data_IF_431039678116
#
_entry.id   IF_431039678116
#
_cell.length_a   1.000
_cell.length_b   1.000
_cell.length_c   1.000
_cell.angle_alpha   90.00
_cell.angle_beta   90.00
_cell.angle_gamma   90.00
#
_symmetry.space_group_name_H-M   'P 1'
#
loop_
_entity.id
_entity.type
_entity.pdbx_description
1 polymer ?
#
# COMPACT_ATOMS: atom_id res chain seq x y z
N UNK A 1 -11.32 2.26 -4.83
CA UNK A 1 -10.28 2.15 -5.82
C UNK A 1 -9.14 1.78 -4.50
N UNK A 2 -8.48 0.18 -5.00
CA UNK A 2 -6.89 -0.05 -4.67
C UNK A 2 -5.95 -0.01 -4.95
N UNK A 3 -4.82 0.74 -5.26
CA UNK A 3 -4.04 1.13 -6.16
C UNK A 3 -2.31 0.73 -5.62
N UNK A 4 -1.91 0.05 -6.59
CA UNK A 4 -0.53 -1.06 -6.13
C UNK A 4 -0.81 -1.66 -5.15
N UNK A 5 -1.78 -2.94 -5.72
CA UNK A 5 -2.82 -3.71 -4.57
C UNK A 5 -1.68 -4.76 -4.27
N UNK A 6 -0.54 -5.08 -4.76
CA UNK A 6 -0.37 -5.92 -4.36
C UNK A 6 -0.82 -7.58 -3.90
N UNK A 7 -0.50 -8.02 -2.93
CA UNK A 7 -1.96 -8.96 -2.75
C UNK A 7 -3.11 -8.67 -1.71
N UNK A 8 -3.15 -7.48 -1.18
CA UNK A 8 -4.52 -6.72 -0.45
C UNK A 8 -4.33 -6.70 0.63
N UNK A 9 -3.45 -6.37 1.01
CA UNK A 9 -2.88 -6.20 2.62
C UNK A 9 -3.85 -5.41 3.30
N UNK A 10 -4.07 -4.21 2.91
CA UNK A 10 -4.65 -3.61 3.58
C UNK A 10 -6.00 -3.91 3.20
N UNK A 11 -6.72 -4.35 2.05
CA UNK A 11 -7.96 -4.62 1.45
C UNK A 11 -8.69 -5.51 2.24
N UNK A 12 -8.13 -6.56 3.06
CA UNK A 12 -8.46 -7.96 3.38
C UNK A 12 -9.67 -8.19 4.48
N UNK A 13 -9.67 -7.16 4.98
CA UNK A 13 -11.35 -6.96 5.94
C UNK A 13 -11.81 -5.56 5.72
N UNK A 14 -12.18 -5.25 4.95
CA UNK A 14 -13.11 -4.46 3.99
C UNK A 14 -14.41 -5.45 3.78
N UNK A 15 -15.15 -5.02 4.62
CA UNK A 15 -16.46 -5.35 4.47
C UNK A 15 -17.69 -4.79 3.60
N UNK A 16 -18.19 -5.45 3.20
CA UNK A 16 -19.65 -4.83 2.59
C UNK A 16 -19.78 -3.63 1.29
N UNK A 17 -18.59 -3.68 0.57
CA UNK A 17 -18.22 -2.79 -0.63
C UNK A 17 -17.46 -3.56 -2.08
N UNK A 18 -17.62 -2.58 -2.71
CA UNK A 18 -16.78 -3.14 -3.79
C UNK A 18 -15.58 -2.99 -4.20
N UNK A 19 -14.47 -3.55 -4.42
CA UNK A 19 -13.41 -3.01 -4.54
C UNK A 19 -12.73 -3.85 -6.32
N UNK A 20 -12.28 -2.35 -6.97
CA UNK A 20 -11.57 -2.39 -7.89
C UNK A 20 -9.85 -2.43 -7.38
N UNK A 21 -9.40 -3.44 -7.80
CA UNK A 21 -7.83 -3.59 -7.55
C UNK A 21 -6.69 -2.90 -8.51
N UNK A 22 -5.90 -2.44 -8.59
CA UNK A 22 -4.62 -2.15 -9.84
C UNK A 22 -3.54 -2.67 -9.50
N UNK A 23 -3.00 -4.02 -10.06
CA UNK A 23 -1.65 -4.14 -9.82
C UNK A 23 -0.89 -4.50 -10.87
N UNK A 24 0.38 -3.88 -11.20
CA UNK A 24 1.09 -4.32 -12.54
C UNK A 24 1.56 -5.22 -12.66
N UNK A 25 2.14 -6.24 -11.62
CA UNK A 25 2.88 -7.76 -12.43
C UNK A 25 1.49 -8.55 -12.27
N UNK A 26 1.02 -9.40 -13.37
CA UNK A 26 0.18 -10.45 -13.75
C UNK A 26 0.38 -11.13 -12.67
N UNK A 27 1.71 -11.72 -12.14
CA UNK A 27 1.60 -12.94 -11.42
C UNK A 27 1.32 -12.48 -9.77
N UNK A 28 1.55 -11.50 -9.39
CA UNK A 28 1.56 -10.49 -7.60
C UNK A 28 -0.46 -10.56 -7.98
N UNK A 29 -1.24 -9.82 -9.29
CA UNK A 29 -2.44 -10.21 -9.64
C UNK A 29 -3.11 -11.11 -9.69
N UNK A 30 -2.63 -12.83 -10.26
CA UNK A 30 -3.11 -13.74 -9.75
C UNK A 30 -3.60 -14.52 -8.53
N UNK A 31 -2.13 -13.75 -7.36
CA UNK A 31 -2.65 -14.52 -6.58
C UNK A 31 -3.79 -13.21 -5.97
N UNK A 32 -3.18 -12.22 -6.12
CA UNK A 32 -4.60 -11.41 -5.70
C UNK A 32 -6.24 -12.10 -5.84
N UNK A 33 -5.98 -12.67 -6.96
CA UNK A 33 -7.50 -12.68 -7.34
C UNK A 33 -7.93 -14.29 -6.12
N UNK A 34 -7.01 -14.88 -6.05
CA UNK A 34 -7.28 -16.32 -5.48
C UNK A 34 -7.34 -15.72 -4.11
N UNK A 35 -6.86 -14.55 -3.43
CA UNK A 35 -6.74 -14.37 -2.11
C UNK A 35 -8.49 -13.55 -1.94
N UNK A 36 -8.56 -12.64 -3.20
CA UNK A 36 -9.85 -11.96 -3.15
C UNK A 36 -10.99 -11.69 -4.05
N UNK A 37 -11.74 -12.92 -4.50
CA UNK A 37 -12.44 -13.55 -5.39
C UNK A 37 -13.91 -13.13 -5.99
N UNK A 38 -13.94 -11.77 -4.96
CA UNK A 38 -15.34 -11.17 -5.38
C UNK A 38 -14.71 -9.39 -5.97
N UNK A 39 -13.34 -9.52 -5.87
CA UNK A 39 -12.49 -8.44 -6.26
C UNK A 39 -12.70 -7.91 -7.58
N UNK A 40 -12.55 -7.31 -8.21
CA UNK A 40 -12.45 -7.06 -9.61
C UNK A 40 -11.05 -6.55 -9.77
N UNK A 41 -9.75 -7.14 -10.41
CA UNK A 41 -8.90 -6.78 -10.83
C UNK A 41 -8.09 -6.42 -12.02
N UNK A 42 -7.30 -5.13 -12.53
CA UNK A 42 -7.37 -4.44 -13.19
C UNK A 42 -5.46 -4.83 -13.34
N UNK A 43 -5.11 -5.28 -14.17
CA UNK A 43 -3.40 -5.66 -15.10
C UNK A 43 -3.19 -4.06 -15.35
N UNK A 44 -2.72 -3.32 -14.84
CA UNK A 44 -2.30 -1.85 -15.59
C UNK A 44 -1.41 -1.02 -14.87
N UNK A 45 -0.55 -0.22 -15.34
CA UNK A 45 -0.10 0.82 -14.75
C UNK A 45 -1.31 1.72 -13.54
N UNK A 46 -0.95 1.96 -12.11
CA UNK A 46 -1.90 2.51 -11.01
C UNK A 46 -1.32 3.74 -11.13
N UNK A 47 -0.52 4.29 -11.47
CA UNK A 47 -0.62 5.72 -11.64
C UNK A 47 -1.51 6.58 -12.89
N UNK A 48 -1.18 5.72 -13.78
CA UNK A 48 -1.90 6.38 -14.60
C UNK A 48 -3.45 5.73 -14.70
N UNK A 49 -4.00 4.39 -14.26
CA UNK A 49 -5.40 4.44 -14.04
C UNK A 49 -5.86 5.41 -13.10
N UNK A 50 -5.49 5.76 -11.90
CA UNK A 50 -5.93 7.25 -11.27
C UNK A 50 -5.95 8.23 -11.79
N UNK A 51 -5.70 8.80 -12.71
CA UNK A 51 -5.66 9.79 -13.49
C UNK A 51 -7.22 9.72 -14.56
N UNK A 52 -7.02 8.96 -15.03
CA UNK A 52 -8.37 8.36 -15.84
C UNK A 52 -9.43 7.87 -15.19
N UNK A 53 -9.42 7.65 -13.97
CA UNK A 53 -10.47 6.86 -13.15
C UNK A 53 -11.13 7.41 -12.05
N UNK A 54 -10.42 8.39 -11.56
CA UNK A 54 -10.24 8.80 -9.71
C UNK A 54 -11.86 8.97 -9.81
N UNK A 55 -12.24 9.34 -10.69
CA UNK A 55 -14.11 10.16 -10.36
C UNK A 55 -14.93 9.04 -9.99
N UNK A 56 -14.54 7.72 -10.50
CA UNK A 56 -15.97 6.60 -10.50
C UNK A 56 -15.99 5.91 -9.28
N UNK A 57 -14.72 6.62 -8.00
CA UNK A 57 -14.92 5.73 -6.89
C UNK A 57 -15.37 6.72 -5.41
N UNK A 58 -15.73 6.20 -4.83
CA UNK A 58 -15.78 7.29 -3.29
C UNK A 58 -14.84 6.93 -2.24
N UNK A 59 -14.15 5.94 -2.59
CA UNK A 59 -13.09 5.81 -1.54
C UNK A 59 -11.97 5.03 -2.35
N UNK A 60 -10.51 6.29 -2.50
CA UNK A 60 -9.37 5.65 -2.80
C UNK A 60 -7.63 5.24 -1.92
N UNK A 61 -7.45 4.51 -2.25
CA UNK A 61 -6.07 3.97 -1.49
C UNK A 61 -5.40 3.94 -2.39
N UNK A 62 -4.23 4.42 -2.43
CA UNK A 62 -2.74 4.69 -3.06
C UNK A 62 -1.83 4.38 -1.90
N UNK A 63 -0.41 3.64 -2.92
CA UNK A 63 0.71 2.98 -1.94
C UNK A 63 1.61 2.86 -2.93
N UNK A 64 2.19 4.16 -3.60
CA UNK A 64 3.57 4.14 -4.88
C UNK A 64 4.44 3.93 -4.32
N UNK A 65 5.23 2.74 -5.29
CA UNK A 65 6.44 2.28 -4.76
C UNK A 65 7.53 3.13 -4.32
N UNK A 66 8.17 3.01 -3.33
CA UNK A 66 9.27 3.54 -2.30
C UNK A 66 10.74 3.47 -3.37
N UNK A 67 11.08 2.72 -4.04
CA UNK A 67 12.57 2.55 -4.25
C UNK A 67 13.45 3.68 -4.22
N UNK A 68 13.58 4.95 -4.84
CA UNK A 68 14.33 5.88 -4.56
C UNK A 68 13.87 6.60 -3.12
N UNK A 69 13.46 6.51 -2.25
CA UNK A 69 13.05 7.36 -1.56
C UNK A 69 13.07 6.67 0.21
N UNK A 70 13.50 5.33 -0.07
CA UNK A 70 13.63 4.70 1.41
C UNK A 70 14.66 4.76 2.20
N UNK A 71 14.88 5.16 3.19
CA UNK A 71 16.09 4.87 4.04
C UNK A 71 16.93 3.56 3.59
N UNK A 72 16.09 2.57 3.68
CA UNK A 72 16.89 1.64 2.65
C UNK A 72 18.01 1.22 1.96
N UNK A 73 17.08 2.13 0.76
CA UNK A 73 17.61 2.39 -0.55
C UNK A 73 19.33 3.36 -0.05
N UNK A 74 18.96 4.64 0.45
CA UNK A 74 20.04 5.18 0.57
C UNK A 74 21.36 4.83 1.53
N UNK A 75 20.83 3.61 2.31
CA UNK A 75 21.34 2.81 3.08
C UNK A 75 22.37 1.81 2.41
N UNK A 76 21.85 1.75 1.60
CA UNK A 76 22.39 0.61 0.65
C UNK A 76 23.76 1.04 -0.68
N UNK A 77 24.89 1.11 0.19
CA UNK A 77 26.19 1.25 -0.79
C UNK A 77 26.49 0.98 -2.02
N UNK A 78 25.58 0.05 -2.26
CA UNK A 78 25.69 -0.33 -3.69
C UNK A 78 24.81 0.59 -4.39
N UNK A 79 24.26 1.18 -4.72
CA UNK A 79 23.20 1.57 -5.15
C UNK A 79 23.38 2.89 -5.83
N UNK A 80 23.68 3.97 -6.72
CA UNK A 80 23.86 4.73 -7.13
C UNK A 80 23.00 5.88 -6.95
N UNK A 81 23.51 6.98 -6.32
CA UNK A 81 22.65 8.15 -6.48
C UNK A 81 21.49 8.90 -7.12
N UNK A 82 20.53 8.36 -7.02
CA UNK A 82 19.33 8.97 -8.05
C UNK A 82 18.66 9.88 -7.18
N UNK A 83 17.56 10.51 -8.59
CA UNK A 83 16.69 11.61 -8.05
C UNK A 83 15.75 11.15 -7.43
N UNK A 84 15.30 11.82 -6.21
CA UNK A 84 13.45 11.29 -6.15
C UNK A 84 12.50 11.49 -7.09
N UNK A 85 12.03 10.11 -7.02
CA UNK A 85 10.80 9.82 -7.87
C UNK A 85 9.76 10.31 -7.30
N UNK A 86 8.75 11.67 -7.73
CA UNK A 86 7.82 12.23 -7.23
C UNK A 86 6.57 11.86 -7.11
N UNK A 87 5.94 10.56 -7.49
CA UNK A 87 5.30 10.03 -7.91
C UNK A 87 4.27 10.13 -6.49
N UNK A 88 4.67 10.21 -5.96
CA UNK A 88 4.20 10.15 -4.55
C UNK A 88 3.54 11.67 -4.27
N UNK A 89 4.04 12.11 -4.37
CA UNK A 89 3.27 13.65 -4.65
C UNK A 89 2.38 14.02 -5.11
N UNK A 90 2.54 13.85 -6.78
CA UNK A 90 2.07 14.31 -7.51
C UNK A 90 0.83 13.21 -7.46
N UNK A 91 0.69 12.26 -6.90
CA UNK A 91 -1.04 11.79 -6.45
C UNK A 91 -1.49 12.30 -5.02
N UNK A 92 -0.52 13.11 -4.31
CA UNK A 92 -0.98 13.53 -3.47
C UNK A 92 -1.88 14.25 -3.59
N UNK A 93 -1.13 15.71 -4.54
CA UNK A 93 -1.58 16.64 -4.95
C UNK A 93 -2.55 16.43 -6.21
N UNK A 94 -2.87 15.85 -7.13
CA UNK A 94 -4.08 15.06 -7.82
C UNK A 94 -5.11 14.52 -6.87
N UNK A 95 -5.16 13.94 -5.79
CA UNK A 95 -5.89 13.75 -4.96
C UNK A 95 -6.63 14.81 -4.38
N UNK A 96 -5.89 15.48 -3.46
CA UNK A 96 -6.06 16.82 -3.07
C UNK A 96 -7.02 17.23 -3.56
N UNK A 97 -6.66 17.85 -4.85
CA UNK A 97 -7.20 18.67 -6.53
C UNK A 97 -8.44 17.96 -6.87
N UNK A 98 -8.73 17.08 -7.24
CA UNK A 98 -9.78 16.53 -8.13
C UNK A 98 -10.37 15.45 -7.42
N UNK A 99 -9.82 14.44 -6.42
CA UNK A 99 -10.93 13.43 -6.32
C UNK A 99 -11.80 14.01 -4.99
N UNK A 100 -12.94 14.17 -5.05
CA UNK A 100 -14.07 14.62 -3.98
C UNK A 100 -14.71 13.78 -2.87
N UNK A 101 -13.93 12.51 -3.25
CA UNK A 101 -14.37 11.06 -2.60
C UNK A 101 -13.42 11.30 -0.83
N UNK A 102 -13.28 10.46 -0.23
CA UNK A 102 -12.22 9.52 0.66
C UNK A 102 -10.99 9.14 0.06
N UNK A 103 -9.71 9.98 0.42
CA UNK A 103 -8.85 9.33 0.30
C UNK A 103 -7.82 9.06 0.79
N UNK A 104 -7.00 7.83 0.78
CA UNK A 104 -5.31 7.95 1.67
C UNK A 104 -4.37 7.14 0.68
N UNK A 105 -2.51 7.97 0.83
CA UNK A 105 -2.23 7.66 0.42
C UNK A 105 -0.69 7.41 1.68
N UNK A 106 -0.34 5.96 1.56
CA UNK A 106 0.70 5.34 2.39
C UNK A 106 1.81 5.32 1.47
N UNK A 107 3.21 5.45 2.27
CA UNK A 107 4.14 5.55 2.03
C UNK A 107 5.06 5.14 2.91
N UNK A 108 6.22 4.37 3.15
CA UNK A 108 7.23 4.18 4.52
C UNK A 108 8.03 5.63 4.27
N UNK A 109 8.55 5.78 5.66
CA UNK A 109 9.11 7.30 6.30
C UNK A 109 10.53 7.39 5.24
N UNK A 110 10.48 8.45 4.41
CA UNK A 110 11.51 8.71 3.47
C UNK A 110 12.77 8.74 3.97
N UNK A 111 13.82 9.30 3.19
CA UNK A 111 15.13 9.46 3.84
C UNK A 111 15.52 11.03 4.26
N UNK A 112 14.44 11.97 3.88
CA UNK A 112 14.52 13.25 3.48
C UNK A 112 12.96 13.68 4.47
N UNK A 113 13.11 15.35 4.67
CA UNK A 113 11.77 15.33 5.23
C UNK A 113 10.72 15.35 4.68
N UNK A 114 9.48 14.78 4.23
CA UNK A 114 8.44 15.15 3.36
C UNK A 114 8.20 16.50 3.16
N UNK A 115 7.13 16.31 1.43
CA UNK A 115 7.56 17.78 1.13
C UNK A 115 5.58 17.98 1.85
N UNK A 116 5.12 17.10 1.71
CA UNK A 116 3.49 17.31 2.05
C UNK A 116 3.68 16.79 3.68
N UNK A 117 3.14 17.32 4.91
CA UNK A 117 3.09 16.45 6.13
C UNK A 117 2.02 15.61 6.13
N UNK A 118 2.47 14.62 6.66
CA UNK A 118 1.65 13.32 6.34
C UNK A 118 1.02 13.55 7.43
N UNK A 119 -0.81 12.84 7.72
CA UNK A 119 -1.67 13.14 8.72
C UNK A 119 -1.52 12.38 9.87
N UNK A 120 -0.98 10.89 9.57
CA UNK A 120 -0.25 10.24 10.94
C UNK A 120 0.88 9.40 10.35
N UNK A 121 1.75 9.18 11.14
CA UNK A 121 2.64 7.98 11.40
C UNK A 121 2.47 6.93 12.45
N UNK A 122 2.46 5.61 11.58
CA UNK A 122 2.23 4.34 12.06
C UNK A 122 3.31 3.57 11.96
N UNK A 123 4.25 3.21 12.89
CA UNK A 123 5.86 2.78 13.07
C UNK A 123 6.64 2.99 11.37
N UNK A 124 6.45 2.36 10.76
CA UNK A 124 7.51 2.69 9.77
C UNK A 124 6.78 3.53 8.25
N UNK A 125 5.48 3.96 8.04
CA UNK A 125 4.65 4.04 7.69
C UNK A 125 4.15 5.77 7.98
N UNK A 126 3.68 6.51 6.73
CA UNK A 126 3.25 7.59 6.51
C UNK A 126 1.95 7.44 6.04
N UNK A 127 0.91 7.78 6.61
CA UNK A 127 -0.28 8.11 6.17
C UNK A 127 -0.78 9.50 5.95
N UNK A 128 -0.87 9.56 4.53
CA UNK A 128 -1.68 10.90 4.04
C UNK A 128 -3.39 10.86 3.80
N UNK A 129 -4.14 12.16 3.89
CA UNK A 129 -5.83 11.57 3.61
C UNK A 129 -6.32 12.84 3.87
N UNK A 130 -7.17 13.34 3.22
CA UNK A 130 -8.12 14.06 3.54
C UNK A 130 -9.32 13.85 4.46
N UNK A 131 -9.43 13.33 5.71
CA UNK A 131 -9.97 13.20 7.22
C UNK A 131 -8.82 12.88 8.40
N UNK A 132 -9.43 12.96 9.09
CA UNK A 132 -8.48 13.14 10.45
C UNK A 132 -8.28 11.24 10.98
N UNK A 133 -7.76 11.34 11.12
CA UNK A 133 -7.20 9.72 11.18
C UNK A 133 -6.27 9.42 12.46
N UNK A 134 -6.34 8.23 13.04
CA UNK A 134 -5.56 7.56 14.61
C UNK A 134 -5.89 5.81 14.42
N UNK A 135 -4.46 5.90 13.93
CA UNK A 135 -4.48 4.09 13.68
C UNK A 135 -3.74 3.85 14.76
N UNK A 136 -3.86 2.47 15.48
CA UNK A 136 -2.82 1.51 16.38
C UNK A 136 -1.55 0.76 15.34
N UNK A 137 -0.22 0.87 15.92
CA UNK A 137 0.57 0.13 14.98
C UNK A 137 0.16 -1.44 15.79
N UNK A 138 0.27 -2.34 14.27
CA UNK A 138 0.56 -3.66 15.24
C UNK A 138 2.05 -4.59 15.43
N UNK A 139 2.33 -4.89 16.48
CA UNK A 139 3.80 -5.75 16.47
C UNK A 139 3.89 -6.72 15.47
N UNK A 140 5.27 -6.28 14.75
CA UNK A 140 5.46 -7.00 13.64
C UNK A 140 6.49 -8.17 13.96
N UNK A 141 6.30 -9.51 13.53
CA UNK A 141 7.64 -10.80 14.31
C UNK A 141 8.93 -10.21 14.07
N UNK A 142 9.77 -11.01 14.95
CA UNK A 142 11.01 -10.73 15.62
C UNK A 142 11.64 -10.76 14.16
N UNK A 143 12.79 -10.11 13.85
CA UNK A 143 13.74 -10.34 12.72
C UNK A 143 13.11 -9.74 11.21
N UNK A 144 11.38 -9.23 11.71
CA UNK A 144 10.82 -8.81 10.44
C UNK A 144 11.41 -8.40 8.91
N UNK A 145 12.31 -7.24 8.93
CA UNK A 145 13.83 -6.99 8.17
C UNK A 145 14.46 -7.64 7.45
N UNK A 146 15.14 -8.55 8.65
CA UNK A 146 16.52 -8.95 8.56
C UNK A 146 16.13 -10.41 8.13
N UNK A 147 15.11 -11.43 8.30
CA UNK A 147 14.68 -12.49 8.02
C UNK A 147 14.42 -12.55 6.35
N UNK A 148 14.76 -13.84 5.87
CA UNK A 148 14.55 -14.07 4.77
C UNK A 148 14.36 -15.21 3.87
N UNK A 149 13.67 -15.82 2.90
CA UNK A 149 13.45 -17.17 2.75
C UNK A 149 12.09 -17.85 3.10
N UNK A 150 12.06 -18.81 2.77
CA UNK A 150 10.42 -19.82 2.77
C UNK A 150 9.51 -19.70 4.63
N UNK A 151 10.55 -19.72 5.31
CA UNK A 151 10.44 -19.58 6.97
C UNK A 151 9.52 -18.54 7.40
N UNK A 152 10.11 -17.39 6.66
CA UNK A 152 10.48 -15.85 7.01
C UNK A 152 8.86 -15.49 6.11
N UNK A 153 8.59 -16.41 4.77
CA UNK A 153 7.22 -15.66 3.84
C UNK A 153 6.05 -16.42 4.78
N UNK A 154 6.26 -17.72 5.05
CA UNK A 154 5.23 -19.24 6.14
C UNK A 154 4.62 -17.82 7.06
N UNK A 155 5.53 -17.48 8.28
CA UNK A 155 5.14 -16.49 9.08
C UNK A 155 4.44 -15.14 8.97
N UNK A 156 5.24 -14.75 7.39
CA UNK A 156 4.03 -13.08 6.79
C UNK A 156 3.56 -13.89 6.63
N UNK A 157 3.01 -14.89 5.93
CA UNK A 157 1.26 -15.22 5.40
C UNK A 157 0.54 -15.56 6.88
N UNK A 158 0.73 -15.97 7.51
CA UNK A 158 0.44 -16.72 8.95
C UNK A 158 -0.33 -14.96 9.13
N UNK A 159 1.12 -13.78 9.96
CA UNK A 159 0.87 -12.75 10.18
C UNK A 159 0.03 -11.80 9.50
N UNK A 160 -0.33 -11.96 8.41
CA UNK A 160 -0.85 -11.40 7.43
C UNK A 160 -2.30 -11.76 7.20
N UNK A 161 -2.35 -12.88 7.23
CA UNK A 161 -3.04 -13.93 6.99
C UNK A 161 -3.72 -13.97 5.95
N UNK A 162 -2.55 -13.76 4.83
CA UNK A 162 -2.75 -14.44 3.53
C UNK A 162 -2.24 -15.47 3.36
N UNK A 163 -2.98 -16.69 3.06
CA UNK A 163 -2.34 -17.69 2.81
C UNK A 163 -2.57 -18.25 0.87
N UNK A 164 -1.93 -18.32 0.46
CA UNK A 164 -1.23 -19.10 -1.15
C UNK A 164 -0.46 -20.03 -1.19
N UNK A 165 -0.67 -21.10 -1.85
CA UNK A 165 0.39 -21.86 -2.17
C UNK A 165 2.03 -21.13 -2.99
N UNK A 166 2.82 -22.22 -2.94
CA UNK A 166 4.14 -21.26 -3.49
C UNK A 166 4.75 -20.16 -2.83
N UNK A 167 5.68 -19.60 -3.79
CA UNK A 167 6.57 -18.86 -3.84
C UNK A 167 6.30 -17.76 -4.45
N UNK A 168 6.33 -16.24 -4.05
CA UNK A 168 5.65 -15.14 -5.25
C UNK A 168 7.17 -14.10 -4.75
N UNK A 169 7.83 -13.89 -6.10
CA UNK A 169 9.08 -13.18 -6.42
C UNK A 169 8.69 -11.78 -7.24
N UNK A 170 9.17 -10.91 -6.83
CA UNK A 170 9.02 -9.36 -7.46
C UNK A 170 9.97 -8.98 -7.97
N UNK A 171 10.05 -8.27 -9.32
CA UNK A 171 10.98 -7.67 -10.40
C UNK A 171 12.16 -8.91 -10.04
N UNK A 172 13.39 -8.37 -10.15
CA UNK A 172 14.60 -9.15 -9.84
C UNK A 172 15.11 -9.60 -8.49
N UNK A 173 14.11 -9.55 -7.74
CA UNK A 173 14.26 -9.98 -6.52
C UNK A 173 13.87 -11.29 -5.81
N UNK A 174 14.88 -12.51 -5.46
CA UNK A 174 14.81 -13.96 -5.15
C UNK A 174 14.20 -14.04 -3.67
N UNK A 175 13.88 -13.09 -3.00
CA UNK A 175 13.02 -12.86 -1.93
C UNK A 175 11.71 -13.46 -1.84
N UNK A 176 11.01 -14.66 -1.10
CA UNK A 176 9.59 -14.96 -1.21
C UNK A 176 9.35 -14.32 -0.40
N UNK A 177 9.82 -13.56 0.77
CA UNK A 177 9.01 -12.51 1.67
C UNK A 177 8.77 -11.19 1.08
N UNK A 178 9.54 -10.78 0.00
CA UNK A 178 9.78 -9.24 -0.17
C UNK A 178 8.24 -8.79 -0.34
N UNK A 179 7.37 -9.59 -1.27
CA UNK A 179 5.75 -9.20 -1.47
C UNK A 179 4.86 -8.80 -0.06
N UNK A 180 4.94 -10.39 0.52
CA UNK A 180 4.33 -9.98 2.15
C UNK A 180 4.91 -8.79 2.54
N UNK A 181 6.18 -8.62 2.92
CA UNK A 181 6.74 -7.38 3.67
C UNK A 181 6.44 -6.00 2.95
N UNK A 182 5.90 -5.93 1.69
CA UNK A 182 5.25 -4.72 1.42
C UNK A 182 3.65 -4.23 1.74
N UNK A 183 3.34 -5.40 2.08
CA UNK A 183 1.80 -5.17 2.43
C UNK A 183 1.58 -4.96 3.32
N UNK A 184 0.66 -3.37 3.33
CA UNK A 184 -0.18 -3.01 5.06
C UNK A 184 -0.76 -3.83 5.52
N UNK A 185 -0.76 -3.80 6.91
CA UNK A 185 -1.11 -5.46 7.83
C UNK A 185 -2.51 -4.88 7.70
N UNK A 186 -3.62 -6.19 7.46
CA UNK A 186 -5.08 -5.90 7.60
C UNK A 186 -5.51 -4.95 8.66
N UNK A 187 -5.39 -5.60 9.70
CA UNK A 187 -5.96 -4.47 10.93
C UNK A 187 -6.00 -2.88 10.49
N UNK A 188 -4.31 -2.49 10.32
CA UNK A 188 -3.99 -1.07 10.05
C UNK A 188 -5.19 -0.71 8.94
N UNK A 189 -5.33 -1.49 7.42
CA UNK A 189 -6.05 -1.93 6.69
C UNK A 189 -7.61 -1.14 7.20
N UNK A 190 -8.00 -2.02 7.85
CA UNK A 190 -9.30 -1.84 8.75
C UNK A 190 -9.50 -0.32 9.47
N UNK A 191 -8.89 -0.02 9.87
CA UNK A 191 -8.87 1.16 10.80
C UNK A 191 -8.98 2.09 10.07
N UNK A 192 -8.25 1.97 9.11
CA UNK A 192 -8.22 3.49 8.18
C UNK A 192 -9.48 3.40 7.62
N UNK A 193 -9.98 2.23 7.13
CA UNK A 193 -11.13 2.02 5.95
C UNK A 193 -12.43 2.62 7.02
N UNK A 194 -12.42 2.02 8.21
CA UNK A 194 -13.73 2.53 9.01
C UNK A 194 -13.84 4.05 9.04
N UNK A 195 -12.79 4.63 10.00
CA UNK A 195 -12.74 5.98 9.98
C UNK A 195 -13.06 6.91 8.41
N UNK A 196 -12.64 6.72 7.52
CA UNK A 196 -13.01 6.91 6.16
C UNK A 196 -14.43 6.96 5.83
N UNK A 197 -15.04 5.83 5.94
CA UNK A 197 -16.44 5.75 6.01
C UNK A 197 -17.46 6.31 7.01
N UNK A 198 -16.65 6.11 8.23
CA UNK A 198 -17.88 6.79 9.59
C UNK A 198 -17.43 8.65 9.63
N UNK A 199 -16.59 9.51 9.19
CA UNK A 199 -16.01 10.26 8.86
C UNK A 199 -16.95 11.58 8.45
N UNK A 200 -18.15 12.02 9.39
CA UNK A 200 -19.37 12.69 8.90
C UNK A 200 -18.67 13.54 7.64
N UNK A 201 -19.32 13.75 6.54
CA UNK A 201 -18.62 14.74 5.71
C UNK A 201 -18.83 16.02 5.99
N UNK A 202 -17.99 16.60 6.80
CA UNK A 202 -17.73 17.60 6.65
C UNK A 202 -16.31 18.02 5.22
N UNK A 203 -17.05 18.64 4.49
CA UNK A 203 -15.99 18.96 3.10
C UNK A 203 -16.31 20.34 3.55
N UNK A 204 -15.13 20.70 3.35
CA UNK A 204 -15.27 22.71 3.27
C UNK A 204 -15.92 22.91 1.79
#
# INVERSE_FOLDING_TARGET
>A
LNLYAGLGGNRKLWENVQVTAVELDPKIAAVYRQLHPRDEIVIADAHHFLQENYHLFDFIWSSPPCQSHSKMDRANCRNRPRYADLKLYEEIIFLKTYHKGRWVVENVVPYYRPLVEPTVRVGRHLFWTNFALSVEDVPRPSGFIASSGQASASALKDWLGLHYEGSLYYGSNHCPAQVLRNCVHPLIGEQIFKQAHHASATIP
#
